data_IF_261904217907
#
_entry.id   IF_261904217907
#
_cell.length_a   1.000
_cell.length_b   1.000
_cell.length_c   1.000
_cell.angle_alpha   90.00
_cell.angle_beta   90.00
_cell.angle_gamma   90.00
#
_symmetry.space_group_name_H-M   'P 1'
#
loop_
_entity.id
_entity.type
_entity.pdbx_description
1 polymer ?
#
# COMPACT_ATOMS: atom_id res chain seq x y z
N UNK A 1 -53.26 -10.99 -28.10
CA UNK A 1 -52.78 -11.02 -26.62
C UNK A 1 -51.47 -11.60 -26.36
N UNK A 2 -50.76 -12.50 -27.16
CA UNK A 2 -49.08 -13.18 -26.72
C UNK A 2 -48.37 -12.10 -26.85
N UNK A 3 -48.39 -11.76 -27.82
CA UNK A 3 -47.04 -10.47 -28.64
C UNK A 3 -47.19 -8.87 -27.72
N UNK A 4 -48.07 -8.81 -27.13
CA UNK A 4 -48.07 -7.72 -26.36
C UNK A 4 -47.58 -7.68 -24.97
N UNK A 5 -48.10 -8.90 -24.32
CA UNK A 5 -46.93 -9.21 -23.10
C UNK A 5 -45.16 -8.96 -23.03
N UNK A 6 -45.33 -9.68 -24.25
CA UNK A 6 -43.21 -10.29 -24.46
C UNK A 6 -42.97 -8.42 -25.15
N UNK A 7 -43.57 -7.97 -25.29
CA UNK A 7 -43.50 -6.25 -25.48
C UNK A 7 -43.03 -5.57 -24.21
N UNK A 8 -43.74 -5.66 -23.47
CA UNK A 8 -43.77 -4.75 -21.99
C UNK A 8 -42.41 -5.52 -21.14
N UNK A 9 -42.38 -6.81 -21.43
CA UNK A 9 -41.57 -7.29 -20.49
C UNK A 9 -39.81 -6.83 -20.85
N UNK A 10 -40.04 -6.83 -21.95
CA UNK A 10 -38.89 -6.14 -23.04
C UNK A 10 -38.37 -4.69 -23.25
N UNK A 11 -39.70 -3.79 -22.70
CA UNK A 11 -39.45 -2.53 -22.28
C UNK A 11 -38.87 -2.40 -20.67
N UNK A 12 -39.50 -3.31 -19.79
CA UNK A 12 -39.30 -3.48 -18.42
C UNK A 12 -37.51 -3.61 -18.35
N UNK A 13 -37.36 -4.55 -19.21
CA UNK A 13 -35.65 -4.96 -19.10
C UNK A 13 -34.53 -4.39 -19.32
N UNK A 14 -35.11 -3.53 -20.44
CA UNK A 14 -34.32 -2.47 -21.01
C UNK A 14 -33.96 -1.02 -20.26
N UNK A 15 -35.37 -0.65 -19.41
CA UNK A 15 -35.33 0.40 -18.40
C UNK A 15 -34.27 0.01 -17.17
N UNK A 16 -34.74 -1.31 -16.77
CA UNK A 16 -33.47 -2.00 -15.60
C UNK A 16 -32.35 -2.10 -15.74
N UNK A 17 -31.73 -2.29 -17.50
CA UNK A 17 -30.14 -2.29 -17.58
C UNK A 17 -30.19 -0.83 -17.92
N UNK A 18 -30.89 -0.16 -18.34
CA UNK A 18 -30.31 1.60 -18.12
C UNK A 18 -30.23 2.35 -17.03
N UNK A 19 -31.07 2.12 -16.27
CA UNK A 19 -31.04 2.40 -14.34
C UNK A 19 -29.97 1.71 -14.19
N UNK A 20 -29.33 0.30 -13.78
CA UNK A 20 -28.16 -0.12 -13.97
C UNK A 20 -26.51 0.23 -14.57
N UNK A 21 -26.91 0.61 -15.62
CA UNK A 21 -25.97 1.54 -16.21
C UNK A 21 -25.75 2.69 -16.25
N UNK A 22 -26.55 3.55 -15.99
CA UNK A 22 -26.78 4.90 -15.00
C UNK A 22 -26.25 4.94 -13.82
N UNK A 23 -26.59 3.72 -12.83
CA UNK A 23 -25.87 3.60 -11.40
C UNK A 23 -24.53 3.74 -11.39
N UNK A 24 -23.96 2.58 -12.37
CA UNK A 24 -22.73 2.15 -12.25
C UNK A 24 -21.86 3.18 -13.02
N UNK A 25 -22.23 4.17 -14.42
CA UNK A 25 -21.84 5.17 -14.64
C UNK A 25 -21.29 6.13 -13.41
N UNK A 26 -22.31 6.67 -12.38
CA UNK A 26 -22.57 7.79 -11.61
C UNK A 26 -21.27 7.29 -10.81
N UNK A 27 -21.52 6.17 -10.25
CA UNK A 27 -20.71 5.28 -9.38
C UNK A 27 -19.05 5.19 -9.83
N UNK A 28 -18.60 4.96 -10.85
CA UNK A 28 -17.39 5.34 -12.08
C UNK A 28 -17.04 7.19 -12.11
N UNK A 29 -18.05 7.28 -11.84
CA UNK A 29 -17.57 9.10 -12.14
C UNK A 29 -17.57 9.49 -10.72
N UNK A 30 -17.74 9.17 -10.00
CA UNK A 30 -17.49 9.97 -8.33
C UNK A 30 -16.29 9.23 -8.12
N UNK A 31 -16.01 8.12 -8.19
CA UNK A 31 -14.69 7.69 -7.92
C UNK A 31 -13.41 8.39 -8.68
N UNK A 32 -13.58 8.48 -9.92
CA UNK A 32 -12.78 9.07 -10.16
C UNK A 32 -12.51 10.48 -9.79
N UNK A 33 -13.81 11.14 -9.61
CA UNK A 33 -13.16 12.65 -9.19
C UNK A 33 -12.69 12.66 -7.89
N UNK A 34 -13.12 11.96 -7.18
CA UNK A 34 -12.72 11.35 -5.78
C UNK A 34 -11.19 11.25 -5.75
N UNK A 35 -10.45 10.21 -6.42
CA UNK A 35 -9.38 10.19 -7.31
C UNK A 35 -8.61 11.31 -7.57
N UNK A 36 -9.02 11.55 -8.26
CA UNK A 36 -8.10 12.81 -8.89
C UNK A 36 -7.83 14.09 -7.79
N UNK A 37 -9.18 14.57 -7.09
CA UNK A 37 -8.89 15.49 -5.58
C UNK A 37 -7.85 14.81 -4.82
N UNK A 38 -7.95 13.57 -4.53
CA UNK A 38 -6.96 13.28 -3.93
C UNK A 38 -5.51 12.77 -3.87
N UNK A 39 -5.39 13.18 -5.54
CA UNK A 39 -4.08 13.16 -6.39
C UNK A 39 -3.44 14.14 -6.33
N UNK A 40 -4.57 15.38 -6.60
CA UNK A 40 -4.00 16.98 -6.22
C UNK A 40 -3.86 17.41 -5.18
N UNK A 41 -4.57 16.82 -4.21
CA UNK A 41 -4.52 17.43 -2.66
C UNK A 41 -2.87 17.08 -2.54
N UNK A 42 -3.05 15.70 -2.26
CA UNK A 42 -1.48 14.80 -2.28
C UNK A 42 -0.45 15.44 -2.68
N UNK A 43 -0.49 15.70 -4.12
CA UNK A 43 0.56 16.77 -4.92
C UNK A 43 0.95 17.82 -4.40
N UNK A 44 -0.40 18.78 -3.85
CA UNK A 44 -0.03 19.80 -3.37
C UNK A 44 0.49 20.16 -1.93
N UNK A 45 0.80 19.13 -0.80
CA UNK A 45 0.48 19.31 0.41
C UNK A 45 2.28 18.66 -0.05
N UNK A 46 2.64 17.97 -0.94
CA UNK A 46 3.99 17.21 -1.44
C UNK A 46 4.92 18.85 -1.33
N UNK A 47 4.55 19.17 -2.39
CA UNK A 47 5.21 20.46 -3.20
C UNK A 47 5.34 21.68 -2.04
N UNK A 48 4.30 22.00 -1.25
CA UNK A 48 3.98 22.84 -0.44
C UNK A 48 4.75 22.96 1.04
N UNK A 49 5.09 21.50 1.45
CA UNK A 49 4.50 21.19 2.57
C UNK A 49 6.41 20.84 2.89
N UNK A 50 6.58 21.34 4.28
CA UNK A 50 8.21 21.33 4.83
C UNK A 50 8.04 19.78 4.99
N UNK A 51 9.32 18.99 4.95
CA UNK A 51 9.69 17.30 5.56
C UNK A 51 8.66 16.68 6.82
N UNK A 52 8.72 17.71 7.81
CA UNK A 52 8.43 17.82 8.95
C UNK A 52 6.92 17.67 9.18
N UNK A 53 6.22 18.65 8.56
CA UNK A 53 4.53 19.22 8.51
C UNK A 53 4.26 17.91 7.26
N UNK A 54 5.02 17.69 6.80
CA UNK A 54 4.11 16.73 5.51
C UNK A 54 4.21 15.10 6.42
N UNK A 55 5.43 14.71 7.43
CA UNK A 55 5.41 13.87 8.43
C UNK A 55 4.19 13.66 9.29
N UNK A 56 3.70 14.92 9.54
CA UNK A 56 2.69 15.12 10.86
C UNK A 56 1.52 14.86 10.13
N UNK A 57 1.55 15.22 8.77
CA UNK A 57 -0.26 14.93 8.19
C UNK A 57 0.13 13.31 8.16
N UNK A 58 0.62 12.55 7.44
CA UNK A 58 1.35 11.39 7.49
C UNK A 58 0.68 10.54 8.80
N UNK A 59 1.22 11.03 9.54
CA UNK A 59 0.92 10.40 10.90
C UNK A 59 -0.61 10.18 11.25
N UNK A 60 -1.12 11.40 10.92
CA UNK A 60 -2.93 11.27 10.79
C UNK A 60 -3.64 9.68 10.08
N UNK A 61 -2.79 9.75 8.80
CA UNK A 61 -3.05 8.75 7.85
C UNK A 61 -2.99 7.56 8.41
N UNK A 62 -1.76 7.34 9.47
CA UNK A 62 -0.79 6.06 9.52
C UNK A 62 -2.37 5.74 11.47
N UNK A 63 -2.18 6.96 11.52
CA UNK A 63 -3.30 6.95 13.22
C UNK A 63 -4.67 5.95 12.36
N UNK A 64 -5.16 6.77 11.58
CA UNK A 64 -6.79 6.16 10.63
C UNK A 64 -5.96 4.97 10.31
N UNK A 65 -5.12 4.45 9.63
CA UNK A 65 -4.43 2.84 9.16
C UNK A 65 -4.67 2.01 10.71
N UNK A 66 -4.25 2.28 11.78
CA UNK A 66 -3.59 1.79 12.74
C UNK A 66 -5.69 1.55 13.34
N UNK A 67 -6.74 2.48 13.50
CA UNK A 67 -7.97 2.06 13.45
C UNK A 67 -8.32 0.92 12.72
N UNK A 68 -8.32 1.15 11.70
CA UNK A 68 -8.68 -0.34 11.05
C UNK A 68 -7.94 -1.07 11.36
N UNK A 69 -6.36 -1.01 11.65
CA UNK A 69 -5.66 -2.12 12.10
C UNK A 69 -6.31 -3.12 13.13
N UNK A 70 -6.88 -2.71 14.35
CA UNK A 70 -7.84 -2.98 15.46
C UNK A 70 -8.98 -3.82 15.02
N UNK A 71 -9.45 -3.51 13.91
CA UNK A 71 -10.39 -4.75 12.81
C UNK A 71 -9.74 -5.95 13.30
N UNK A 72 -8.53 -6.41 12.85
CA UNK A 72 -7.60 -7.74 12.29
C UNK A 72 -7.40 -7.94 13.59
N UNK A 73 -7.38 -7.20 14.67
CA UNK A 73 -6.70 -7.44 16.05
C UNK A 73 -8.46 -8.11 16.95
N UNK A 74 -9.42 -7.97 15.81
CA UNK A 74 -10.63 -8.39 16.73
C UNK A 74 -10.95 -7.10 18.36
N UNK A 75 -10.42 -6.03 17.72
CA UNK A 75 -10.63 -4.76 19.21
C UNK A 75 -12.19 -3.96 18.90
N UNK A 76 -13.38 -4.11 19.33
CA UNK A 76 -14.55 -3.99 19.15
C UNK A 76 -14.82 -2.95 19.45
N UNK A 77 -14.11 -2.77 21.21
CA UNK A 77 -14.64 -1.78 21.96
C UNK A 77 -13.73 -0.45 21.70
N UNK A 78 -14.15 0.92 21.75
CA UNK A 78 -13.88 2.19 21.32
C UNK A 78 -12.62 2.25 22.45
N UNK A 79 -12.93 1.63 23.52
CA UNK A 79 -11.51 2.05 24.55
C UNK A 79 -10.33 1.39 24.14
N UNK A 80 -10.51 0.11 23.65
CA UNK A 80 -9.81 -0.73 23.14
C UNK A 80 -8.84 -0.29 22.18
N UNK A 81 -9.82 0.50 20.98
CA UNK A 81 -9.19 0.64 19.98
C UNK A 81 -8.74 1.93 20.10
N UNK A 82 -8.83 3.01 21.52
CA UNK A 82 -7.88 4.19 21.79
C UNK A 82 -6.91 3.81 21.97
N UNK A 83 -7.06 2.83 23.75
CA UNK A 83 -5.95 2.65 23.76
C UNK A 83 -4.74 2.00 22.90
N UNK A 84 -5.31 1.36 21.60
CA UNK A 84 -4.24 1.19 20.84
C UNK A 84 -3.50 1.84 20.02
N UNK A 85 -4.33 2.78 19.82
CA UNK A 85 -3.72 4.60 18.86
C UNK A 85 -3.08 4.76 19.70
N UNK A 86 -3.48 5.32 21.22
CA UNK A 86 -2.23 5.99 22.08
C UNK A 86 -0.55 4.66 22.07
N UNK A 87 -0.70 3.51 22.17
CA UNK A 87 0.52 3.06 21.66
C UNK A 87 1.42 3.21 20.56
N UNK A 88 0.17 3.39 19.29
CA UNK A 88 0.93 3.50 17.91
C UNK A 88 0.94 4.93 17.70
N UNK A 89 0.62 6.21 18.60
CA UNK A 89 0.97 7.51 18.36
C UNK A 89 2.23 7.72 19.45
N UNK A 90 2.31 6.89 20.32
CA UNK A 90 3.77 6.89 21.14
C UNK A 90 5.19 6.01 20.31
N UNK A 91 4.40 5.03 20.05
CA UNK A 91 5.77 4.72 18.64
C UNK A 91 6.13 5.68 17.69
N UNK A 92 5.04 6.29 17.01
CA UNK A 92 5.78 7.51 16.17
C UNK A 92 6.18 8.33 16.85
N UNK A 93 5.91 8.69 18.23
CA UNK A 93 6.50 9.87 18.75
C UNK A 93 8.40 9.36 19.16
N UNK A 94 8.52 8.18 20.21
CA UNK A 94 9.98 7.24 20.14
C UNK A 94 10.67 7.05 18.79
N UNK A 95 9.67 6.90 17.99
CA UNK A 95 10.53 6.58 16.17
C UNK A 95 11.40 8.20 15.79
N UNK A 96 10.27 9.31 15.87
CA UNK A 96 10.28 10.78 15.51
C UNK A 96 11.35 11.26 16.36
N UNK A 97 11.57 11.02 17.78
CA UNK A 97 12.53 11.12 18.66
C UNK A 97 14.30 10.81 18.19
N UNK A 98 13.99 9.45 18.14
CA UNK A 98 15.04 8.49 17.87
C UNK A 98 15.79 8.71 16.69
N UNK A 99 15.12 8.98 15.04
CA UNK A 99 15.70 9.76 14.15
C UNK A 99 15.71 10.92 13.86
N UNK A 100 15.39 11.86 15.40
CA UNK A 100 16.29 13.39 14.96
C UNK A 100 15.25 14.16 14.66
N UNK A 101 14.04 14.14 14.40
CA UNK A 101 13.49 14.47 13.26
C UNK A 101 12.96 15.96 13.68
N UNK A 102 12.88 16.62 15.31
CA UNK A 102 12.83 17.83 15.17
C UNK A 102 14.09 18.73 15.56
N UNK A 103 15.12 18.16 15.42
CA UNK A 103 16.27 18.75 15.74
C UNK A 103 17.38 18.41 14.67
N UNK A 104 18.44 17.54 14.80
CA UNK A 104 18.95 16.58 13.32
C UNK A 104 18.67 15.29 12.73
N UNK A 105 18.17 15.34 11.93
CA UNK A 105 17.76 14.45 11.19
C UNK A 105 18.96 13.35 11.26
N UNK A 106 19.31 12.16 11.75
CA UNK A 106 20.04 11.44 11.48
C UNK A 106 20.33 10.03 10.72
N UNK A 107 20.71 9.48 9.22
CA UNK A 107 20.49 8.81 8.31
C UNK A 107 20.95 7.99 8.52
N UNK A 108 22.41 7.70 9.36
CA UNK A 108 22.80 6.34 10.50
C UNK A 108 21.59 5.76 10.54
N UNK A 109 21.07 6.26 11.93
CA UNK A 109 19.93 5.35 12.32
C UNK A 109 18.82 5.02 11.55
N UNK A 110 18.37 5.72 11.15
CA UNK A 110 17.55 5.78 10.13
C UNK A 110 17.42 4.08 8.94
N UNK A 111 18.88 4.26 8.65
CA UNK A 111 19.55 2.96 8.14
C UNK A 111 19.41 1.78 8.84
N UNK A 112 19.44 2.07 10.21
CA UNK A 112 19.81 0.86 10.96
C UNK A 112 18.32 0.40 11.28
N UNK A 113 17.13 1.55 11.33
CA UNK A 113 15.66 1.14 11.52
C UNK A 113 15.06 0.09 10.20
N UNK A 114 15.59 0.14 9.09
CA UNK A 114 15.40 0.30 7.90
C UNK A 114 15.93 -1.51 7.27
N UNK A 115 16.94 -1.56 8.03
CA UNK A 115 17.66 -2.75 7.92
C UNK A 115 16.84 -3.71 8.71
N UNK A 116 16.26 -3.19 10.27
CA UNK A 116 15.63 -4.18 11.14
C UNK A 116 14.36 -4.15 10.63
N UNK A 117 13.46 -3.44 9.82
CA UNK A 117 12.56 -3.85 8.79
C UNK A 117 12.59 -4.26 7.84
N UNK A 118 13.10 -4.62 7.12
CA UNK A 118 13.88 -5.81 5.80
C UNK A 118 13.62 -6.74 6.42
N UNK A 119 14.71 -7.17 7.54
CA UNK A 119 14.46 -8.79 8.38
C UNK A 119 13.55 -8.85 8.69
N UNK A 120 13.05 -8.14 8.99
CA UNK A 120 11.28 -8.23 9.51
C UNK A 120 10.53 -8.71 8.40
N UNK A 121 10.14 -8.59 7.32
CA UNK A 121 9.94 -8.33 6.00
C UNK A 121 10.04 -9.66 5.70
N UNK A 122 11.27 -10.28 5.47
CA UNK A 122 11.97 -11.68 5.46
C UNK A 122 10.90 -12.30 6.20
N UNK A 123 10.87 -11.96 7.53
CA UNK A 123 10.32 -13.41 8.54
C UNK A 123 8.77 -13.62 8.10
N UNK A 124 8.63 -12.17 7.57
CA UNK A 124 6.93 -12.27 7.16
C UNK A 124 6.63 -12.97 5.94
N UNK A 125 7.68 -12.53 4.83
CA UNK A 125 7.51 -13.47 3.90
C UNK A 125 7.59 -15.21 3.95
N UNK A 126 7.97 -15.25 4.93
CA UNK A 126 8.10 -17.08 5.43
C UNK A 126 6.98 -17.61 6.08
N UNK A 127 6.53 -16.59 6.44
CA UNK A 127 5.40 -16.96 6.93
C UNK A 127 4.11 -17.01 5.98
N UNK A 128 4.12 -15.61 5.02
CA UNK A 128 3.00 -16.17 3.90
C UNK A 128 3.40 -17.10 2.92
N UNK A 129 4.38 -17.98 2.77
CA UNK A 129 4.84 -18.77 2.58
C UNK A 129 4.04 -20.26 3.01
N UNK A 130 4.43 -20.19 4.64
CA UNK A 130 3.98 -20.91 4.82
C UNK A 130 2.51 -21.31 5.40
N UNK A 131 1.72 -20.30 5.05
CA UNK A 131 0.44 -20.07 5.36
C UNK A 131 -0.63 -21.22 4.92
N UNK A 132 -1.82 -21.81 5.89
CA UNK A 132 -2.14 -21.85 7.05
C UNK A 132 -0.92 -22.22 8.44
N UNK A 133 -0.25 -22.81 8.38
CA UNK A 133 0.58 -23.48 9.34
C UNK A 133 1.37 -22.74 10.15
N UNK A 134 1.72 -21.77 9.33
CA UNK A 134 2.29 -20.45 9.90
C UNK A 134 2.12 -19.84 10.63
N UNK A 135 0.40 -19.73 10.90
CA UNK A 135 -0.61 -18.94 11.62
C UNK A 135 -0.27 -19.26 13.36
N UNK A 136 0.44 -20.15 13.81
CA UNK A 136 0.72 -20.57 15.27
C UNK A 136 1.67 -19.42 15.80
N UNK A 137 2.44 -18.77 14.82
CA UNK A 137 3.85 -17.92 15.21
C UNK A 137 3.34 -16.48 15.26
N UNK A 138 2.38 -16.56 14.78
CA UNK A 138 1.69 -14.47 14.67
C UNK A 138 0.41 -14.67 14.94
N UNK A 139 -0.19 -15.44 14.61
CA UNK A 139 -2.26 -15.54 14.88
C UNK A 139 -2.41 -14.71 16.19
N UNK A 140 -1.95 -14.33 17.53
CA UNK A 140 -2.36 -13.99 18.69
C UNK A 140 -2.04 -12.66 18.31
N UNK A 141 -3.18 -12.17 19.33
CA UNK A 141 -3.47 -10.37 19.47
C UNK A 141 -2.59 -9.10 19.55
N UNK A 142 -1.69 -9.73 20.48
CA UNK A 142 -0.85 -9.46 21.03
C UNK A 142 0.42 -9.02 19.64
N UNK A 143 0.45 -10.06 19.26
CA UNK A 143 1.69 -10.35 18.09
C UNK A 143 1.11 -9.02 16.66
N UNK A 144 -0.03 -9.64 16.64
CA UNK A 144 -0.84 -8.79 15.16
C UNK A 144 -0.68 -7.04 15.53
N UNK A 145 -1.28 -7.11 16.87
CA UNK A 145 -0.75 -5.54 17.36
C UNK A 145 0.45 -4.84 17.67
N UNK A 146 1.50 -5.59 17.68
CA UNK A 146 2.92 -5.34 17.69
C UNK A 146 3.01 -4.85 16.37
N UNK A 147 3.05 -6.06 15.54
CA UNK A 147 3.39 -5.83 13.97
C UNK A 147 2.65 -5.09 13.44
N UNK A 148 1.67 -4.31 13.62
CA UNK A 148 1.00 -3.24 13.22
C UNK A 148 1.58 -1.87 13.67
N UNK A 149 1.82 -1.84 15.01
CA UNK A 149 2.86 -0.55 15.50
C UNK A 149 4.03 -0.42 14.52
N UNK A 150 4.50 -1.63 14.89
CA UNK A 150 5.73 -1.64 14.14
C UNK A 150 6.33 -1.60 12.24
N UNK A 151 5.06 -1.52 11.90
CA UNK A 151 4.99 -1.72 10.59
C UNK A 151 4.54 -0.51 10.11
N UNK A 152 3.62 -0.20 10.62
CA UNK A 152 3.54 1.53 10.42
C UNK A 152 4.23 2.53 11.22
N UNK A 153 4.84 2.53 11.85
CA UNK A 153 6.17 2.87 12.46
C UNK A 153 6.92 3.37 11.42
N UNK A 154 7.18 1.83 11.06
CA UNK A 154 8.30 1.44 10.08
C UNK A 154 8.13 3.00 8.99
N UNK A 155 6.56 2.57 7.93
CA UNK A 155 6.26 3.20 6.71
C UNK A 155 6.10 4.97 6.82
N UNK A 156 5.45 5.29 7.93
CA UNK A 156 5.51 6.54 8.41
C UNK A 156 7.20 7.30 8.46
N UNK A 157 8.06 6.41 9.13
CA UNK A 157 9.81 6.82 9.10
C UNK A 157 10.31 6.44 7.91
N UNK A 158 9.84 5.83 6.96
CA UNK A 158 9.94 6.02 5.45
C UNK A 158 10.56 6.70 4.62
N UNK A 159 8.70 7.45 4.63
CA UNK A 159 8.21 8.66 4.37
C UNK A 159 9.23 10.03 4.74
N UNK A 160 9.27 9.88 5.74
CA UNK A 160 9.62 10.99 6.74
C UNK A 160 11.55 11.05 6.53
N UNK A 161 12.21 10.22 6.14
CA UNK A 161 13.53 9.79 5.62
C UNK A 161 13.54 10.18 4.13
N UNK A 162 12.76 9.65 3.46
CA UNK A 162 12.96 10.00 1.99
C UNK A 162 12.79 11.76 1.45
N UNK A 163 11.83 12.20 2.45
CA UNK A 163 11.77 13.94 2.32
C UNK A 163 13.05 14.53 3.00
N UNK A 164 13.56 13.64 3.91
CA UNK A 164 15.21 14.77 4.08
C UNK A 164 15.84 14.21 3.25
N UNK A 165 15.86 13.43 2.27
CA UNK A 165 16.81 13.20 1.44
C UNK A 165 16.68 14.54 0.32
N UNK A 166 18.03 14.79 -0.67
CA UNK A 166 18.19 15.58 -1.74
C UNK A 166 17.15 15.08 -2.94
N UNK A 167 16.68 15.94 -3.14
CA UNK A 167 14.87 15.60 -4.04
C UNK A 167 14.36 14.67 -3.65
N UNK A 168 13.75 14.80 -2.34
CA UNK A 168 12.91 13.52 -1.72
C UNK A 168 11.61 13.18 -1.94
N UNK A 169 10.66 14.62 -2.31
CA UNK A 169 9.56 14.48 -3.26
C UNK A 169 9.78 13.70 -4.01
N UNK A 170 10.34 14.28 -5.37
CA UNK A 170 10.11 13.15 -6.21
C UNK A 170 11.35 11.72 -5.87
N UNK A 171 11.46 11.61 -5.23
CA UNK A 171 12.03 9.86 -4.76
C UNK A 171 10.82 9.48 -3.96
N UNK A 172 9.55 10.03 -3.26
CA UNK A 172 9.03 9.53 -2.87
C UNK A 172 7.72 9.27 -4.20
N UNK A 173 7.40 10.05 -5.22
CA UNK A 173 6.77 10.13 -6.46
C UNK A 173 7.88 9.05 -7.22
N UNK A 174 8.70 8.79 -7.27
CA UNK A 174 8.92 7.21 -7.70
C UNK A 174 8.77 6.19 -6.82
N UNK A 175 8.77 6.12 -5.56
CA UNK A 175 8.12 5.04 -4.55
C UNK A 175 6.94 4.75 -4.77
N UNK A 176 5.57 6.20 -4.98
CA UNK A 176 4.27 6.00 -5.45
C UNK A 176 4.19 5.23 -6.80
N UNK A 177 4.96 5.55 -7.77
CA UNK A 177 4.92 5.19 -9.08
C UNK A 177 5.18 3.55 -9.08
N UNK A 178 5.99 3.19 -8.40
CA UNK A 178 6.73 1.87 -8.42
C UNK A 178 5.60 1.12 -7.63
N UNK A 179 4.93 1.81 -6.49
CA UNK A 179 4.05 0.03 -6.38
C UNK A 179 2.53 0.42 -7.20
N UNK A 180 2.16 1.60 -7.21
CA UNK A 180 1.34 1.84 -8.67
C UNK A 180 0.97 0.84 -9.60
N UNK A 181 2.47 1.33 -10.46
CA UNK A 181 2.55 0.13 -11.47
C UNK A 181 2.68 -1.06 -11.25
N UNK A 182 2.85 -1.48 -10.33
CA UNK A 182 3.29 -3.22 -9.75
C UNK A 182 1.97 -3.09 -9.84
N UNK A 183 0.94 -2.93 -9.13
CA UNK A 183 -0.81 -3.01 -9.07
C UNK A 183 -1.11 -3.37 -10.27
N UNK A 184 -0.98 -2.38 -11.05
CA UNK A 184 -1.41 -1.85 -12.34
C UNK A 184 -1.04 -3.16 -13.53
N UNK A 185 0.36 -3.64 -13.45
CA UNK A 185 0.45 -4.56 -14.42
C UNK A 185 -0.01 -5.76 -14.13
N UNK A 186 -0.04 -5.69 -12.60
CA UNK A 186 -0.17 -7.20 -12.11
C UNK A 186 -1.81 -7.30 -12.14
N UNK A 187 -2.65 -6.13 -12.03
CA UNK A 187 -4.17 -6.81 -12.90
C UNK A 187 -4.42 -6.59 -14.19
N UNK A 188 -3.63 -5.95 -14.86
CA UNK A 188 -3.86 -6.01 -16.31
C UNK A 188 -3.40 -7.34 -16.79
N UNK A 189 -2.16 -7.71 -16.67
CA UNK A 189 -1.73 -9.31 -17.24
C UNK A 189 -2.41 -10.37 -16.50
N UNK A 190 -2.92 -10.52 -14.90
CA UNK A 190 -3.30 -10.93 -14.04
C UNK A 190 -4.67 -11.40 -14.99
N UNK A 191 -5.29 -10.39 -15.11
CA UNK A 191 -6.96 -10.79 -15.59
C UNK A 191 -7.23 -11.23 -17.39
N UNK A 192 -6.15 -10.74 -18.07
CA UNK A 192 -6.00 -11.40 -19.43
C UNK A 192 -5.12 -12.66 -19.36
N UNK A 193 -4.04 -12.97 -18.99
CA UNK A 193 -3.27 -14.08 -19.17
C UNK A 193 -3.43 -15.10 -17.84
N UNK A 194 -3.90 -14.41 -17.09
CA UNK A 194 -3.37 -15.18 -15.24
C UNK A 194 -3.97 -16.65 -15.29
N UNK A 195 -3.15 -17.87 -15.27
CA UNK A 195 -3.95 -19.23 -15.33
C UNK A 195 -3.30 -19.56 -13.99
N UNK A 196 -2.04 -19.39 -13.78
CA UNK A 196 -1.39 -19.77 -12.49
C UNK A 196 -1.46 -19.13 -10.94
N UNK A 197 -2.05 -19.72 -10.25
CA UNK A 197 -2.31 -19.04 -9.18
C UNK A 197 -1.28 -18.98 -7.91
N UNK A 198 -0.64 -17.45 -7.84
CA UNK A 198 1.19 -17.27 -7.03
C UNK A 198 0.17 -17.14 -4.93
N UNK A 199 -0.50 -17.51 -4.93
CA UNK A 199 -1.23 -17.68 -3.34
C UNK A 199 -2.37 -18.36 -3.53
N UNK A 200 -2.39 -19.25 -3.55
CA UNK A 200 -3.84 -19.32 -3.44
C UNK A 200 -4.81 -19.44 -2.59
N UNK A 201 -3.73 -19.94 -1.09
CA UNK A 201 -4.20 -19.86 0.10
C UNK A 201 -4.34 -18.54 0.79
N UNK A 202 -3.83 -17.47 0.44
CA UNK A 202 -4.05 -16.09 0.98
C UNK A 202 -4.62 -14.69 -0.55
N UNK A 203 -4.26 -15.33 -1.32
CA UNK A 203 -4.85 -14.38 -2.57
C UNK A 203 -5.01 -15.13 -3.59
N UNK A 204 -6.28 -15.41 -3.57
CA UNK A 204 -6.66 -16.65 -5.08
C UNK A 204 -6.86 -15.74 -6.02
N UNK A 205 -7.36 -14.01 -6.16
CA UNK A 205 -6.84 -13.09 -7.47
C UNK A 205 -5.53 -13.47 -8.14
N UNK A 206 -4.63 -13.10 -7.64
CA UNK A 206 -3.07 -12.76 -7.71
C UNK A 206 -2.39 -14.38 -8.46
N UNK A 207 -2.24 -13.95 -9.60
CA UNK A 207 -1.27 -15.26 -10.24
C UNK A 207 0.15 -14.58 -10.89
N UNK A 208 0.66 -15.77 -11.46
CA UNK A 208 2.02 -15.61 -11.80
C UNK A 208 2.42 -14.63 -13.32
N UNK A 209 1.54 -14.73 -13.85
CA UNK A 209 1.58 -14.09 -15.28
C UNK A 209 1.04 -12.47 -14.74
N UNK A 210 0.22 -12.60 -13.98
CA UNK A 210 -0.09 -11.12 -13.05
C UNK A 210 1.41 -10.65 -12.61
N UNK A 211 2.05 -11.38 -11.87
CA UNK A 211 3.32 -11.13 -11.45
C UNK A 211 4.46 -10.36 -12.41
N UNK A 212 4.38 -11.63 -13.43
CA UNK A 212 5.55 -11.08 -14.31
C UNK A 212 4.92 -9.70 -15.23
N UNK A 213 3.97 -9.77 -15.13
CA UNK A 213 3.29 -8.09 -16.01
C UNK A 213 3.62 -6.93 -15.32
N UNK A 214 3.46 -7.15 -13.76
CA UNK A 214 3.80 -6.10 -12.67
C UNK A 214 5.93 -6.15 -12.88
N UNK A 215 6.42 -6.70 -13.24
CA UNK A 215 7.76 -6.77 -13.50
C UNK A 215 7.99 -6.08 -15.07
N UNK A 216 7.13 -6.35 -15.87
CA UNK A 216 7.40 -5.57 -17.40
C UNK A 216 7.03 -4.33 -16.81
N UNK A 217 6.12 -3.82 -16.52
CA UNK A 217 5.78 -2.48 -16.19
C UNK A 217 6.39 -1.79 -14.96
N UNK A 218 7.79 -2.30 -14.79
CA UNK A 218 8.91 -1.88 -13.44
C UNK A 218 9.66 -1.50 -14.81
N UNK A 219 10.05 -2.38 -16.08
CA UNK A 219 10.86 -2.47 -16.97
C UNK A 219 10.60 -1.39 -17.62
N UNK A 220 9.20 -0.98 -18.03
CA UNK A 220 9.18 0.11 -19.06
C UNK A 220 9.25 1.51 -18.51
N UNK A 221 9.44 1.43 -16.63
CA UNK A 221 9.30 2.79 -16.10
C UNK A 221 10.32 2.97 -16.14
N UNK A 222 11.78 1.84 -15.71
CA UNK A 222 13.00 2.05 -15.87
C UNK A 222 13.42 2.60 -17.22
N UNK A 223 13.24 2.44 -18.09
CA UNK A 223 13.26 2.92 -19.32
C UNK A 223 12.61 4.15 -19.85
N UNK A 224 11.37 4.30 -19.69
CA UNK A 224 10.49 5.69 -19.51
C UNK A 224 11.77 6.91 -18.33
N UNK A 225 11.75 6.51 -17.31
CA UNK A 225 13.07 7.27 -16.07
C UNK A 225 14.24 7.26 -17.03
N UNK A 226 15.07 6.70 -17.47
CA UNK A 226 15.89 7.11 -18.47
C UNK A 226 16.13 7.12 -19.51
N UNK A 227 14.69 7.51 -19.94
CA UNK A 227 14.30 8.77 -21.37
C UNK A 227 14.33 10.28 -21.36
N UNK A 228 13.55 10.08 -20.06
CA UNK A 228 13.39 11.49 -19.65
C UNK A 228 13.98 12.18 -18.98
N UNK A 229 15.28 11.34 -18.51
CA UNK A 229 16.02 11.61 -17.35
C UNK A 229 17.61 11.11 -17.58
N UNK A 230 17.99 11.50 -18.83
CA UNK A 230 19.45 10.96 -19.18
C UNK A 230 21.10 10.32 -17.99
N UNK A 231 20.25 11.69 -17.12
CA UNK A 231 21.54 12.08 -16.40
C UNK A 231 21.38 10.65 -14.99
N UNK A 232 20.00 9.67 -15.10
CA UNK A 232 20.16 8.93 -13.97
C UNK A 232 20.96 7.45 -14.38
N UNK A 233 21.38 7.04 -13.50
CA UNK A 233 22.43 5.64 -13.42
C UNK A 233 21.39 4.85 -13.76
N UNK A 234 21.05 3.84 -14.94
CA UNK A 234 20.66 2.49 -15.23
C UNK A 234 20.96 1.71 -13.92
N UNK A 235 21.97 1.38 -13.14
CA UNK A 235 22.21 0.30 -12.17
C UNK A 235 21.68 1.04 -10.95
N UNK A 236 21.39 1.79 -10.51
CA UNK A 236 21.10 2.71 -9.27
C UNK A 236 19.38 2.23 -9.22
N UNK A 237 18.91 2.66 -10.73
CA UNK A 237 17.02 2.49 -11.22
C UNK A 237 16.76 0.58 -10.88
N UNK A 238 17.43 0.57 -11.58
CA UNK A 238 17.27 -1.55 -11.35
C UNK A 238 17.34 -1.72 -9.61
N UNK A 239 18.26 -1.74 -8.80
CA UNK A 239 18.45 -1.90 -7.62
C UNK A 239 17.12 -1.30 -6.99
N UNK A 240 16.94 0.04 -6.86
CA UNK A 240 15.95 1.14 -6.22
C UNK A 240 14.53 0.10 -6.89
N UNK A 241 14.19 0.29 -7.95
CA UNK A 241 12.88 -0.29 -8.67
C UNK A 241 12.36 -1.77 -7.76
N UNK A 242 13.16 -2.38 -8.57
CA UNK A 242 12.52 -4.10 -8.75
C UNK A 242 12.54 -4.56 -7.42
N UNK A 243 13.67 -4.63 -6.60
CA UNK A 243 13.10 -4.45 -5.25
C UNK A 243 12.22 -4.41 -4.54
N UNK A 244 11.80 -2.97 -4.80
CA UNK A 244 10.76 -2.21 -3.91
C UNK A 244 9.50 -3.03 -4.70
N UNK A 245 9.35 -3.22 -5.50
CA UNK A 245 7.85 -4.02 -6.88
C UNK A 245 7.45 -5.06 -6.17
N UNK A 246 8.62 -5.90 -5.69
CA UNK A 246 8.89 -6.96 -4.95
C UNK A 246 7.86 -7.02 -3.62
N UNK A 247 8.93 -6.03 -2.57
CA UNK A 247 8.03 -6.05 -1.49
C UNK A 247 6.93 -5.31 -1.88
N UNK A 248 6.20 -4.55 -2.56
CA UNK A 248 5.20 -4.28 -2.73
C UNK A 248 3.66 -5.28 -2.86
N UNK A 249 4.41 -5.86 -3.63
CA UNK A 249 3.28 -7.89 -3.65
C UNK A 249 3.26 -8.41 -2.38
N UNK A 250 4.88 -8.18 -1.40
CA UNK A 250 4.48 -8.94 -0.53
C UNK A 250 3.91 -8.34 0.65
N UNK A 251 3.72 -7.00 0.21
CA UNK A 251 2.96 -6.40 1.53
C UNK A 251 1.16 -6.90 1.14
N UNK A 252 0.86 -6.26 0.44
CA UNK A 252 -0.59 -6.49 -0.19
C UNK A 252 -0.91 -8.05 0.11
N UNK A 253 0.14 -9.33 -0.02
CA UNK A 253 0.10 -10.63 0.83
C UNK A 253 -0.22 -10.82 1.52
N UNK A 254 0.95 -9.88 2.64
CA UNK A 254 0.76 -10.25 4.29
C UNK A 254 -0.77 -9.68 4.40
N UNK A 255 -1.02 -7.99 4.40
CA UNK A 255 -2.44 -7.86 4.66
C UNK A 255 -3.36 -9.04 4.70
N UNK A 256 -3.63 -9.09 2.90
CA UNK A 256 -4.65 -10.20 2.56
C UNK A 256 -4.39 -11.79 3.53
N UNK A 257 -3.40 -11.88 3.75
CA UNK A 257 -3.29 -13.21 5.10
C UNK A 257 -3.79 -12.97 6.01
N UNK A 258 -3.33 -11.88 6.77
CA UNK A 258 -4.43 -11.30 7.50
C UNK A 258 -5.66 -11.22 7.92
N UNK A 259 -6.50 -10.71 6.76
CA UNK A 259 -7.50 -10.62 6.29
C UNK A 259 -8.21 -12.33 6.17
N UNK A 260 -8.04 -12.72 5.56
CA UNK A 260 -8.33 -14.04 5.78
C UNK A 260 -8.10 -15.15 7.04
N UNK A 261 -7.12 -14.47 7.67
CA UNK A 261 -6.76 -15.43 9.46
C UNK A 261 -7.96 -14.66 10.15
N UNK A 262 -8.30 -13.50 9.72
CA UNK A 262 -9.67 -12.67 10.81
C UNK A 262 -10.80 -13.48 10.07
N UNK A 263 -11.14 -13.74 9.17
CA UNK A 263 -12.48 -14.22 8.09
C UNK A 263 -12.92 -13.15 7.49
N UNK A 264 -12.16 -12.04 7.07
CA UNK A 264 -12.76 -10.65 6.50
C UNK A 264 -12.13 -10.43 4.79
N UNK A 265 -13.13 -9.71 4.24
CA UNK A 265 -11.94 -9.52 2.77
C UNK A 265 -11.66 -8.33 2.92
N UNK A 266 -12.17 -6.94 3.59
CA UNK A 266 -11.65 -5.98 3.56
C UNK A 266 -11.63 -5.24 5.39
N UNK A 267 -10.38 -4.60 5.31
CA UNK A 267 -10.05 -4.52 6.51
C UNK A 267 -10.67 -3.17 6.94
N UNK A 268 -11.30 -2.23 6.33
CA UNK A 268 -12.48 -1.19 7.01
C UNK A 268 -13.16 -1.00 5.98
N UNK A 269 -13.64 0.54 6.23
CA UNK A 269 -14.89 0.87 5.28
C UNK A 269 -14.38 2.93 5.31
N UNK A 270 -13.47 3.04 6.17
CA UNK A 270 -13.15 4.34 6.07
C UNK A 270 -13.49 5.15 4.46
N UNK A 271 -13.06 4.57 3.50
CA UNK A 271 -12.84 5.44 2.09
C UNK A 271 -14.38 4.90 1.43
N UNK A 272 -14.92 5.44 1.44
CA UNK A 272 -16.68 5.55 0.72
C UNK A 272 -16.15 5.07 -0.61
N UNK A 273 -16.76 3.35 -0.77
CA UNK A 273 -16.59 2.64 -2.48
C UNK A 273 -15.32 2.18 -2.46
N UNK A 274 -13.97 2.01 -1.85
CA UNK A 274 -12.86 2.11 -1.99
C UNK A 274 -12.29 0.96 -0.91
N UNK A 275 -13.09 0.92 0.08
CA UNK A 275 -12.94 -0.15 1.34
C UNK A 275 -12.00 0.74 2.45
N UNK A 276 -11.12 0.06 3.25
CA UNK A 276 -10.15 0.77 4.08
C UNK A 276 -9.36 1.35 3.28
N UNK A 277 -8.37 2.18 3.97
CA UNK A 277 -7.46 3.12 4.02
C UNK A 277 -6.29 2.25 4.03
N UNK A 278 -6.26 0.94 4.93
CA UNK A 278 -5.23 -0.23 5.18
C UNK A 278 -5.06 -0.61 3.98
N UNK A 279 -6.03 -1.18 3.30
CA UNK A 279 -6.14 -2.07 1.71
C UNK A 279 -5.53 -1.01 0.56
N UNK A 280 -5.15 0.59 0.85
CA UNK A 280 -5.02 0.78 0.05
C UNK A 280 -3.11 1.44 0.04
N UNK A 281 -2.68 1.28 1.56
CA UNK A 281 -1.15 1.63 2.03
C UNK A 281 -0.47 0.04 1.90
N UNK A 282 -1.11 -1.51 2.54
CA UNK A 282 -0.71 -2.38 1.98
C UNK A 282 0.39 -2.84 1.61
N UNK A 283 0.71 -2.37 0.18
CA UNK A 283 1.91 -2.20 -0.62
C UNK A 283 2.90 -1.54 0.02
N UNK A 284 2.76 -0.28 0.58
CA UNK A 284 3.58 0.70 0.71
C UNK A 284 4.46 0.31 1.89
N UNK A 285 3.65 -0.39 2.99
CA UNK A 285 4.29 -0.86 4.56
C UNK A 285 5.43 -1.38 4.27
N UNK A 286 5.60 -2.98 2.81
CA UNK A 286 7.12 -3.44 2.87
C UNK A 286 7.80 -2.60 2.07
N UNK A 287 7.49 -1.88 0.63
CA UNK A 287 7.83 -1.57 -0.33
C UNK A 287 8.67 -0.16 0.19
N UNK A 288 8.29 0.95 1.19
CA UNK A 288 9.04 2.33 1.42
C UNK A 288 9.80 1.81 2.06
N UNK A 289 9.66 0.86 3.25
CA UNK A 289 11.03 1.22 3.95
C UNK A 289 12.35 0.59 3.47
N UNK A 290 11.95 -0.47 2.26
CA UNK A 290 13.17 -1.07 1.66
C UNK A 290 13.46 0.00 0.82
N UNK A 291 12.36 0.99 0.25
CA UNK A 291 12.93 2.19 -0.71
C UNK A 291 13.96 2.82 -0.23
N UNK A 292 13.68 3.87 1.44
CA UNK A 292 13.90 4.15 1.72
C UNK A 292 15.88 3.90 2.11
N UNK A 293 15.82 2.39 2.72
CA UNK A 293 17.22 2.27 2.44
C UNK A 293 17.96 1.57 1.39
N UNK A 294 17.03 1.30 0.39
CA UNK A 294 18.31 1.66 -0.87
C UNK A 294 18.52 2.53 -1.32
N UNK A 295 17.34 3.49 -1.15
CA UNK A 295 18.17 5.23 -1.53
C UNK A 295 19.39 6.09 -0.69
N UNK A 296 19.73 4.79 0.29
CA UNK A 296 20.55 6.12 0.97
C UNK A 296 22.00 4.68 0.76
N UNK A 297 22.14 3.87 0.22
CA UNK A 297 22.90 2.72 -0.84
C UNK A 297 23.19 3.53 -1.87
N UNK A 298 22.32 4.18 -2.89
CA UNK A 298 22.08 4.44 -4.61
C UNK A 298 22.33 6.07 -4.18
N UNK A 299 22.53 6.37 -5.03
CA UNK A 299 22.84 7.89 -5.72
C UNK A 299 22.45 7.96 -7.53
N UNK A 300 21.12 7.88 -7.11
CA UNK A 300 20.33 7.34 -8.94
C UNK A 300 20.49 9.33 -9.32
N UNK A 301 20.99 10.38 -8.52
CA UNK A 301 20.41 11.72 -8.79
C UNK A 301 21.67 12.19 -8.51
#
# INVERSE_FOLDING_TARGET
MITILVSADLVFVMRLLRLLAWGMIHMFKQRVITAVILVLAFLSLLITLSPVSFALIISALVILAGWEWTNLMKISTVPGKVGYLLLLTLGLLLTSVWLGLWDRFDQSRAEQLFQVAVALWAVIFLWVQGYPSSKILWSSRPVIGLLGIVLLAFTWAAVASILHHQAGQWMLLIAIAVVALADIGGYVAGNIWGKHKLAPRVSPGKTWEGFAGAMVFQLLFIVGLMSLLPHLVAKDLFILIIPVALYSILGDLFESMLKRHRGVKDSGQLLPGHGGLLDRIDGFMAALPLFALLLSLTSPF
#
